data_IF_112754899412
#
_entry.id   IF_112754899412
#
_cell.length_a   1.000
_cell.length_b   1.000
_cell.length_c   1.000
_cell.angle_alpha   90.00
_cell.angle_beta   90.00
_cell.angle_gamma   90.00
#
_symmetry.space_group_name_H-M   'P 1'
#
loop_
_entity.id
_entity.type
_entity.pdbx_description
1 polymer ?
#
# COMPACT_ATOMS: atom_id res chain seq x y z
N UNK A 1 2.09 77.50 3.39
CA UNK A 1 2.79 77.36 4.18
C UNK A 1 2.02 76.08 5.26
N UNK A 2 2.82 74.88 5.86
CA UNK A 2 2.21 74.40 6.66
C UNK A 2 0.73 73.31 6.29
N UNK A 3 1.37 71.72 5.84
CA UNK A 3 1.19 70.78 6.13
C UNK A 3 1.75 69.35 5.29
N UNK A 4 2.76 69.37 6.28
CA UNK A 4 3.09 67.69 6.16
C UNK A 4 4.04 67.72 7.17
N UNK A 5 3.60 67.04 7.96
CA UNK A 5 3.77 66.06 9.35
C UNK A 5 2.24 65.18 9.84
N UNK A 6 2.32 64.25 9.71
CA UNK A 6 1.37 62.79 9.91
C UNK A 6 1.08 61.60 8.91
N UNK A 7 2.27 60.92 8.19
CA UNK A 7 1.75 60.02 7.42
C UNK A 7 3.09 59.23 7.46
N UNK A 8 4.01 59.02 8.76
CA UNK A 8 4.70 58.07 8.66
C UNK A 8 4.67 57.15 10.14
N UNK A 9 3.56 57.18 10.56
CA UNK A 9 3.60 55.54 11.78
C UNK A 9 2.33 54.11 11.40
N UNK A 10 1.99 54.17 10.52
CA UNK A 10 0.78 53.22 10.46
C UNK A 10 1.66 52.23 9.47
N UNK A 11 2.93 51.87 8.59
CA UNK A 11 3.30 50.68 7.80
C UNK A 11 4.37 49.73 8.73
N UNK A 12 4.76 50.09 10.12
CA UNK A 12 5.46 48.82 10.67
C UNK A 12 4.99 47.74 11.31
N UNK A 13 3.56 47.87 11.46
CA UNK A 13 2.89 46.99 12.18
C UNK A 13 2.28 45.83 11.39
N UNK A 14 2.05 45.93 9.79
CA UNK A 14 1.55 44.51 8.81
C UNK A 14 2.32 43.70 8.82
N UNK A 15 3.55 44.11 8.38
CA UNK A 15 4.80 43.10 7.98
C UNK A 15 5.40 42.22 9.34
N UNK A 16 5.03 41.61 11.05
CA UNK A 16 5.45 40.72 11.83
C UNK A 16 4.52 39.62 11.77
N UNK A 17 3.23 39.51 11.36
CA UNK A 17 2.48 39.05 11.35
C UNK A 17 1.76 37.65 10.73
N UNK A 18 2.89 37.33 9.21
CA UNK A 18 3.05 36.78 8.02
C UNK A 18 4.48 35.50 7.64
N UNK A 19 4.87 35.58 8.71
CA UNK A 19 5.65 34.58 9.07
C UNK A 19 5.75 33.48 10.00
N UNK A 20 4.75 32.66 10.62
CA UNK A 20 4.59 31.80 11.26
C UNK A 20 3.35 30.74 10.26
N UNK A 21 3.75 30.59 9.35
CA UNK A 21 3.67 29.32 8.39
C UNK A 21 4.85 28.22 8.95
N UNK A 22 5.26 28.02 9.97
CA UNK A 22 5.59 26.96 10.53
C UNK A 22 5.84 25.63 9.43
N UNK A 23 6.68 25.00 8.95
CA UNK A 23 7.36 24.42 8.17
C UNK A 23 6.82 23.08 9.62
N UNK A 24 5.62 22.33 9.56
CA UNK A 24 5.48 21.15 10.36
C UNK A 24 6.49 20.29 10.26
N UNK A 25 7.43 19.94 11.06
CA UNK A 25 8.88 19.24 11.26
C UNK A 25 7.92 18.17 11.36
N UNK A 26 8.04 17.04 9.79
CA UNK A 26 7.34 15.67 9.63
C UNK A 26 7.96 14.73 11.43
N UNK A 27 9.04 15.13 12.17
CA UNK A 27 9.52 14.49 13.13
C UNK A 27 9.58 14.58 14.22
N UNK A 28 8.61 15.83 14.23
CA UNK A 28 7.46 15.77 15.55
C UNK A 28 6.04 15.03 15.64
N UNK A 29 6.11 14.40 16.12
CA UNK A 29 5.07 13.54 16.80
C UNK A 29 4.31 14.31 17.77
N UNK A 30 3.00 14.06 17.64
CA UNK A 30 1.93 15.11 18.41
C UNK A 30 1.53 14.09 19.39
N UNK A 31 1.67 14.75 20.65
CA UNK A 31 1.15 13.93 22.31
C UNK A 31 -0.19 14.21 22.22
N UNK A 32 -1.23 12.74 21.85
CA UNK A 32 -2.79 13.13 22.44
C UNK A 32 -3.12 12.33 23.68
N UNK A 33 -3.96 12.97 24.99
CA UNK A 33 -3.95 12.03 26.23
C UNK A 33 -2.43 11.78 26.20
N UNK A 34 -1.98 12.11 26.64
CA UNK A 34 -0.36 11.52 27.27
C UNK A 34 0.10 10.38 26.48
N UNK A 35 -0.27 10.08 24.89
CA UNK A 35 -0.08 8.78 24.32
C UNK A 35 0.66 9.64 22.58
N UNK A 36 1.67 9.34 22.01
CA UNK A 36 2.20 9.73 20.51
C UNK A 36 0.99 9.27 19.78
N UNK A 37 0.80 10.53 19.13
CA UNK A 37 -0.28 9.85 18.25
C UNK A 37 0.73 9.81 16.90
N UNK A 38 0.07 8.79 15.94
CA UNK A 38 0.61 8.40 14.57
C UNK A 38 -0.35 8.87 13.62
N UNK A 39 0.19 9.44 11.96
CA UNK A 39 -1.65 9.57 11.28
C UNK A 39 -0.55 8.47 10.23
N UNK A 40 -1.49 7.45 10.18
CA UNK A 40 -1.02 6.48 8.87
C UNK A 40 -1.97 6.53 7.75
N UNK A 41 -1.66 6.74 6.61
CA UNK A 41 -1.83 6.60 5.12
C UNK A 41 -2.34 5.49 4.94
N UNK A 42 -3.35 4.96 4.16
CA UNK A 42 -3.43 3.35 4.03
C UNK A 42 -3.14 3.53 2.12
N UNK A 43 -2.90 2.64 1.25
CA UNK A 43 -3.30 3.16 -0.12
C UNK A 43 -4.75 1.86 -0.80
N UNK A 44 -5.88 2.52 0.05
CA UNK A 44 -6.55 1.74 0.46
C UNK A 44 -7.79 1.44 1.40
N UNK A 45 -8.47 1.70 1.96
CA UNK A 45 -8.67 0.89 3.51
C UNK A 45 -9.91 -0.03 3.38
N UNK A 46 -10.50 -0.25 2.62
CA UNK A 46 -11.48 -1.38 2.48
C UNK A 46 -10.93 -1.97 1.43
N UNK A 47 -9.38 -2.01 1.14
CA UNK A 47 -8.60 -3.49 0.11
C UNK A 47 -8.32 -4.50 1.03
N UNK A 48 -8.77 -5.48 0.69
CA UNK A 48 -8.86 -6.91 1.80
C UNK A 48 -7.23 -6.99 2.11
N UNK A 49 -6.28 -6.67 1.14
CA UNK A 49 -4.45 -6.21 0.87
C UNK A 49 -4.11 -5.68 2.39
N UNK A 50 -5.24 -4.90 2.42
CA UNK A 50 -4.32 -4.02 3.80
C UNK A 50 -5.65 -3.58 4.76
N UNK A 51 -6.13 -4.96 5.18
CA UNK A 51 -7.03 -5.22 6.31
C UNK A 51 -6.29 -5.32 7.66
N UNK A 52 -5.03 -5.86 7.55
CA UNK A 52 -4.59 -5.57 8.90
C UNK A 52 -4.26 -4.16 9.74
N UNK A 53 -3.99 -3.08 8.54
CA UNK A 53 -4.30 -1.70 9.60
C UNK A 53 -5.78 -1.35 10.15
N UNK A 54 -6.91 -1.62 9.68
CA UNK A 54 -7.97 -0.99 10.27
C UNK A 54 -8.47 -2.76 11.61
N UNK A 55 -8.15 -3.85 11.15
CA UNK A 55 -8.52 -4.57 12.36
C UNK A 55 -7.34 -4.47 13.55
N UNK A 56 -6.16 -4.07 13.27
CA UNK A 56 -5.32 -3.54 14.46
C UNK A 56 -5.95 -2.45 15.58
N UNK A 57 -6.90 -1.53 14.50
CA UNK A 57 -7.67 -0.17 15.18
C UNK A 57 -9.00 -0.75 15.97
N UNK A 58 -9.53 -1.51 14.91
CA UNK A 58 -10.53 -2.03 15.78
C UNK A 58 -10.38 -3.47 16.94
N UNK A 59 -9.44 -3.82 16.78
CA UNK A 59 -8.93 -4.94 18.17
C UNK A 59 -8.65 -4.21 18.95
N UNK A 60 -8.48 -2.89 18.75
CA UNK A 60 -7.90 -2.08 20.22
C UNK A 60 -6.11 -2.20 20.56
N UNK A 61 -5.78 -2.76 19.52
CA UNK A 61 -4.02 -3.55 19.88
C UNK A 61 -3.41 -2.24 19.48
N UNK A 62 -3.42 -1.10 18.76
CA UNK A 62 -3.15 0.65 18.85
C UNK A 62 -2.96 0.96 20.14
N UNK A 63 -4.26 1.02 21.24
CA UNK A 63 -4.33 1.67 22.39
C UNK A 63 -3.63 0.50 23.52
N UNK A 64 -3.32 -0.35 23.15
CA UNK A 64 -2.98 -2.39 24.27
C UNK A 64 -1.32 -1.32 24.30
N UNK A 65 -1.09 -0.96 23.00
CA UNK A 65 0.42 -0.96 22.68
C UNK A 65 0.71 0.53 23.02
N UNK A 66 0.13 1.80 24.33
CA UNK A 66 0.10 2.80 24.23
C UNK A 66 0.37 3.87 23.21
N UNK A 67 -0.61 3.66 22.06
CA UNK A 67 -0.20 4.91 20.88
C UNK A 67 -1.32 5.19 20.20
N UNK A 68 -2.00 6.30 19.76
CA UNK A 68 -2.80 6.65 19.51
C UNK A 68 -2.41 6.62 17.85
N UNK A 69 -3.61 6.44 16.94
CA UNK A 69 -3.34 6.12 15.43
C UNK A 69 -4.69 6.45 14.39
N UNK A 70 -4.54 7.61 13.96
CA UNK A 70 -5.19 8.29 13.08
C UNK A 70 -5.12 7.36 11.29
N UNK A 71 -6.35 6.56 11.09
CA UNK A 71 -5.59 6.24 9.82
C UNK A 71 -6.42 6.58 8.73
N UNK A 72 -5.93 7.36 7.77
CA UNK A 72 -6.42 8.00 6.14
C UNK A 72 -6.02 6.97 5.33
N UNK A 73 -7.05 7.34 4.03
CA UNK A 73 -7.31 6.23 3.06
C UNK A 73 -6.88 7.25 2.11
N UNK A 74 -6.27 6.72 1.02
CA UNK A 74 -6.38 7.37 -0.36
C UNK A 74 -6.77 6.07 -1.43
N UNK A 75 -6.83 6.31 -2.46
CA UNK A 75 -7.08 5.41 -3.36
C UNK A 75 -6.30 4.57 -3.99
N UNK A 76 -5.02 4.80 -4.01
CA UNK A 76 -3.90 4.08 -4.86
C UNK A 76 -2.26 4.42 -3.72
N UNK A 77 -1.47 3.10 -3.85
CA UNK A 77 -0.39 3.39 -2.85
C UNK A 77 0.76 4.51 -2.99
N UNK A 78 0.89 4.85 -4.79
CA UNK A 78 1.65 6.37 -5.22
C UNK A 78 1.12 7.35 -4.21
N UNK A 79 -0.42 7.19 -4.34
CA UNK A 79 -0.94 8.93 -3.61
C UNK A 79 -1.19 8.72 -2.06
N UNK A 80 -0.40 7.58 -1.35
CA UNK A 80 -0.34 7.48 0.08
C UNK A 80 1.23 7.54 0.21
N UNK A 81 2.47 7.25 -0.63
CA UNK A 81 3.71 7.66 -0.83
C UNK A 81 3.70 9.13 -0.99
N UNK A 82 3.43 9.76 -1.31
CA UNK A 82 3.19 11.37 -1.82
C UNK A 82 2.63 11.83 -0.16
N UNK A 83 1.81 11.53 0.56
CA UNK A 83 1.46 11.93 1.76
C UNK A 83 2.86 11.79 2.71
N UNK A 84 3.38 10.68 2.26
CA UNK A 84 4.72 10.59 3.17
C UNK A 84 5.53 10.77 2.98
N UNK A 85 5.90 11.21 1.54
CA UNK A 85 7.36 12.36 1.36
C UNK A 85 6.72 14.09 1.71
N UNK A 86 6.02 14.28 1.37
CA UNK A 86 5.46 15.51 2.14
C UNK A 86 5.08 15.77 3.36
N UNK A 87 5.08 14.64 4.11
CA UNK A 87 5.57 14.98 5.81
C UNK A 87 3.47 15.28 6.39
N UNK A 88 2.68 15.12 5.64
CA UNK A 88 1.45 15.04 5.99
C UNK A 88 0.99 14.03 6.85
N UNK A 89 1.89 12.36 6.65
CA UNK A 89 1.66 11.12 7.49
C UNK A 89 2.96 10.72 8.12
N UNK A 90 2.94 9.94 9.10
CA UNK A 90 4.20 9.44 9.62
C UNK A 90 4.86 8.16 9.24
N UNK A 91 3.56 7.43 8.08
CA UNK A 91 3.62 6.15 8.30
C UNK A 91 2.82 6.06 6.78
N UNK A 92 2.96 4.99 6.02
CA UNK A 92 2.10 4.25 5.16
C UNK A 92 1.82 3.02 5.90
N UNK A 93 0.70 2.35 5.18
CA UNK A 93 0.15 0.95 5.02
C UNK A 93 0.05 0.98 3.27
N UNK A 94 0.92 0.34 2.57
CA UNK A 94 1.07 0.12 0.97
C UNK A 94 2.71 -0.91 1.14
N UNK A 95 2.64 -0.79 -0.52
CA UNK A 95 3.33 -1.98 -0.96
C UNK A 95 4.85 -1.81 -0.33
N UNK A 96 5.60 -2.61 -0.26
CA UNK A 96 6.88 -2.91 0.08
C UNK A 96 7.58 -2.33 -1.31
N UNK A 97 7.70 -2.68 -2.56
CA UNK A 97 7.96 -2.18 -3.82
C UNK A 97 8.44 -0.97 -4.15
N UNK A 98 7.23 -0.28 -3.04
CA UNK A 98 7.44 1.25 -3.24
C UNK A 98 8.86 1.81 -2.88
N UNK A 99 9.28 1.27 -1.52
CA UNK A 99 10.16 1.49 -0.99
C UNK A 99 11.93 1.10 -1.58
N UNK A 100 11.72 0.35 -2.92
CA UNK A 100 12.61 -0.10 -3.83
C UNK A 100 12.85 0.94 -5.17
N UNK A 101 11.46 1.39 -5.51
CA UNK A 101 10.92 2.60 -6.24
C UNK A 101 11.62 3.68 -5.92
N UNK A 102 11.73 4.30 -4.38
CA UNK A 102 11.43 5.74 -3.69
C UNK A 102 13.11 5.57 -3.25
N UNK A 103 13.82 4.75 -3.19
CA UNK A 103 15.06 4.75 -3.26
C UNK A 103 16.19 5.07 -4.34
N UNK A 104 15.82 4.35 -5.53
CA UNK A 104 16.11 4.39 -7.20
C UNK A 104 15.57 6.22 -7.49
N UNK A 105 15.43 7.05 -6.66
CA UNK A 105 14.80 8.09 -6.76
C UNK A 105 15.46 9.13 -5.25
N UNK A 106 16.06 8.70 -4.94
CA UNK A 106 17.25 9.07 -3.78
C UNK A 106 16.42 9.42 -2.21
N UNK A 107 15.23 8.66 -2.44
CA UNK A 107 14.06 8.75 -0.95
C UNK A 107 14.61 7.24 -0.48
N UNK A 108 14.56 7.96 1.14
CA UNK A 108 14.67 6.76 1.96
C UNK A 108 13.37 6.60 2.80
N UNK A 109 12.86 5.08 2.70
CA UNK A 109 12.13 4.65 2.90
C UNK A 109 11.85 3.06 3.53
N UNK A 110 11.24 2.56 4.48
CA UNK A 110 11.71 1.60 4.96
C UNK A 110 10.45 0.87 5.75
N UNK A 111 10.46 -0.78 5.05
CA UNK A 111 9.59 -1.20 5.60
C UNK A 111 9.60 -1.75 7.13
N UNK A 112 8.92 -1.38 8.23
CA UNK A 112 9.29 -1.70 9.68
C UNK A 112 8.35 -3.24 9.86
N UNK A 113 7.14 -3.69 9.25
CA UNK A 113 6.56 -4.57 9.52
C UNK A 113 5.86 -5.38 8.46
N UNK A 114 6.17 -6.58 7.70
CA UNK A 114 5.77 -7.07 6.63
C UNK A 114 4.51 -7.71 6.90
N UNK A 115 3.48 -7.46 6.18
CA UNK A 115 1.88 -8.56 6.13
C UNK A 115 1.80 -9.10 5.67
N UNK A 116 2.46 -9.50 4.31
CA UNK A 116 2.28 -10.37 3.21
C UNK A 116 3.29 -10.78 2.81
N UNK A 117 3.32 -11.79 2.22
CA UNK A 117 4.63 -12.10 1.24
C UNK A 117 4.22 -12.26 0.12
N UNK A 118 3.27 -12.33 -0.56
CA UNK A 118 2.24 -12.45 -1.79
C UNK A 118 1.88 -10.79 -2.58
N UNK A 119 1.27 -10.27 -3.54
CA UNK A 119 0.80 -9.20 -3.81
C UNK A 119 -0.61 -9.18 -3.33
N UNK A 120 -1.38 -10.77 -3.49
CA UNK A 120 -2.74 -10.65 -2.68
C UNK A 120 -3.36 -9.70 -4.62
N UNK A 121 -2.92 -9.27 -5.47
CA UNK A 121 -3.71 -9.08 -6.69
C UNK A 121 -3.96 -9.37 -7.65
N UNK A 122 -4.66 -9.22 -8.53
CA UNK A 122 -5.22 -10.60 -9.46
C UNK A 122 -5.10 -9.56 -10.76
N UNK A 123 -4.88 -9.79 -11.90
CA UNK A 123 -5.19 -9.32 -13.05
C UNK A 123 -6.33 -10.30 -13.48
N UNK A 124 -7.50 -9.03 -14.04
CA UNK A 124 -8.62 -9.47 -14.20
C UNK A 124 -9.05 -9.39 -15.87
N UNK A 125 -9.79 -9.95 -16.66
CA UNK A 125 -9.83 -9.95 -17.96
C UNK A 125 -11.61 -9.77 -18.54
N UNK A 126 -11.97 -8.28 -18.90
CA UNK A 126 -13.29 -8.43 -18.79
C UNK A 126 -14.02 -9.28 -20.08
N UNK A 127 -15.57 -10.05 -19.24
CA UNK A 127 -16.14 -10.82 -19.90
C UNK A 127 -16.10 -10.97 -21.41
N UNK A 128 -16.10 -9.57 -21.99
CA UNK A 128 -16.36 -9.81 -23.61
C UNK A 128 -15.38 -10.04 -24.20
N UNK A 129 -13.64 -9.90 -23.39
CA UNK A 129 -12.91 -10.30 -24.34
C UNK A 129 -12.22 -11.40 -23.59
N UNK A 130 -12.61 -11.88 -22.74
CA UNK A 130 -12.52 -13.23 -22.16
C UNK A 130 -12.16 -14.31 -22.92
N UNK A 131 -12.47 -14.53 -24.04
CA UNK A 131 -12.28 -15.67 -25.56
C UNK A 131 -11.24 -15.09 -25.96
N UNK A 132 -10.81 -14.26 -26.13
CA UNK A 132 -9.39 -13.75 -26.88
C UNK A 132 -8.01 -13.37 -26.18
N UNK A 133 -8.36 -12.96 -24.62
CA UNK A 133 -7.85 -12.57 -23.73
C UNK A 133 -7.22 -14.33 -22.63
N UNK A 134 -6.86 -15.03 -23.17
CA UNK A 134 -6.37 -15.90 -21.99
C UNK A 134 -5.44 -16.49 -21.59
N UNK A 135 -4.24 -15.47 -22.02
CA UNK A 135 -2.74 -15.17 -21.24
C UNK A 135 -2.00 -13.81 -21.42
N UNK A 136 -1.18 -13.65 -20.32
CA UNK A 136 -0.60 -12.03 -20.83
C UNK A 136 -0.17 -11.61 -21.87
N UNK A 137 0.28 -12.92 -22.62
CA UNK A 137 0.73 -12.86 -24.70
C UNK A 137 -0.49 -11.74 -24.96
N UNK A 138 -1.78 -12.10 -24.70
CA UNK A 138 -2.87 -11.67 -25.51
C UNK A 138 -2.81 -9.77 -24.66
N UNK A 139 -2.49 -9.32 -24.05
CA UNK A 139 -2.21 -8.34 -23.74
C UNK A 139 -1.85 -7.01 -24.52
N UNK A 140 -1.41 -7.84 -25.15
CA UNK A 140 -0.63 -6.74 -26.14
C UNK A 140 -1.89 -5.88 -27.27
N UNK A 141 -1.27 -4.58 -27.31
CA UNK A 141 -2.11 -3.59 -27.86
C UNK A 141 -3.51 -3.29 -26.71
N UNK A 142 -3.48 -3.82 -25.90
CA UNK A 142 -5.45 -3.45 -24.54
C UNK A 142 -4.72 -2.32 -23.59
N UNK A 143 -5.93 -2.34 -23.59
CA UNK A 143 -6.05 -0.75 -22.40
C UNK A 143 -5.90 -1.77 -21.27
N UNK A 144 -4.65 -1.49 -20.33
CA UNK A 144 -4.71 -2.50 -19.40
C UNK A 144 -5.08 -1.15 -17.82
N UNK A 145 -6.09 -1.49 -16.80
CA UNK A 145 -6.52 -0.56 -16.06
C UNK A 145 -5.36 -1.10 -14.77
N UNK A 146 -4.77 -0.03 -14.08
CA UNK A 146 -4.00 0.21 -13.03
C UNK A 146 -4.46 1.21 -11.78
N UNK A 147 -4.29 0.70 -10.64
CA UNK A 147 -4.93 2.00 -9.95
C UNK A 147 -4.29 3.57 -10.04
N UNK A 148 -3.02 3.82 -10.33
CA UNK A 148 -2.30 4.80 -10.97
C UNK A 148 -1.08 4.61 -11.18
N UNK A 149 -0.38 5.02 -12.31
CA UNK A 149 0.91 5.00 -12.89
C UNK A 149 1.90 5.45 -11.72
N UNK A 150 2.84 4.40 -11.41
CA UNK A 150 3.55 4.42 -10.37
C UNK A 150 3.10 3.51 -9.39
N UNK A 151 1.88 2.79 -9.74
CA UNK A 151 1.47 2.23 -8.38
C UNK A 151 1.64 0.87 -8.57
N UNK A 152 1.65 -0.29 -7.57
CA UNK A 152 2.17 -1.47 -7.53
C UNK A 152 1.31 -2.49 -8.20
N UNK A 153 0.43 -1.81 -8.43
CA UNK A 153 -0.30 -2.53 -9.89
C UNK A 153 0.05 -2.10 -11.58
N UNK A 154 0.59 -1.28 -11.07
CA UNK A 154 1.54 -0.67 -12.50
C UNK A 154 2.62 -1.62 -12.80
N UNK A 155 3.33 -1.63 -11.60
CA UNK A 155 4.43 -2.57 -11.11
C UNK A 155 4.20 -3.85 -11.81
N UNK A 156 3.31 -4.71 -11.24
CA UNK A 156 3.14 -5.86 -11.69
C UNK A 156 2.89 -6.14 -13.05
N UNK A 157 1.56 -5.21 -13.34
CA UNK A 157 1.55 -5.19 -15.02
C UNK A 157 2.51 -5.08 -15.72
N UNK A 158 3.26 -4.37 -15.30
CA UNK A 158 4.91 -4.00 -16.29
C UNK A 158 5.62 -5.50 -16.20
N UNK A 159 5.54 -6.09 -14.98
CA UNK A 159 6.21 -7.42 -14.74
C UNK A 159 5.71 -8.49 -15.70
N UNK A 160 3.84 -8.75 -15.71
CA UNK A 160 3.41 -9.48 -16.46
C UNK A 160 3.54 -9.58 -17.99
N UNK A 161 3.64 -8.58 -18.70
CA UNK A 161 3.70 -7.90 -19.90
C UNK A 161 5.21 -8.14 -20.50
N UNK A 162 5.86 -7.38 -19.49
CA UNK A 162 7.50 -7.62 -19.89
C UNK A 162 8.00 -8.80 -19.68
N UNK A 163 7.31 -10.11 -19.13
CA UNK A 163 7.74 -11.23 -19.48
C UNK A 163 7.42 -11.78 -20.69
N UNK A 164 6.28 -11.53 -21.39
CA UNK A 164 5.95 -11.76 -22.94
C UNK A 164 6.37 -10.59 -23.94
N UNK A 165 7.88 -10.09 -23.21
CA UNK A 165 8.41 -9.66 -24.16
C UNK A 165 7.99 -7.73 -24.90
N UNK A 166 7.07 -7.40 -23.87
CA UNK A 166 6.39 -6.31 -24.28
C UNK A 166 7.21 -5.29 -23.45
N UNK A 167 7.07 -3.87 -23.63
CA UNK A 167 7.21 -3.07 -23.38
C UNK A 167 6.07 -2.06 -23.36
N UNK A 168 6.60 -1.00 -22.41
CA UNK A 168 5.23 0.01 -21.80
C UNK A 168 4.46 1.14 -23.58
N UNK A 169 4.89 0.67 -24.61
CA UNK A 169 4.64 1.27 -25.98
C UNK A 169 3.82 0.41 -26.14
N UNK A 170 3.85 -1.60 -25.90
CA UNK A 170 3.15 -2.22 -26.57
C UNK A 170 1.44 -2.41 -26.09
N UNK A 171 1.08 -1.58 -25.00
CA UNK A 171 -0.20 -1.70 -24.47
C UNK A 171 -0.62 -0.13 -23.93
N UNK A 172 -1.88 0.39 -23.84
CA UNK A 172 -2.31 1.32 -22.58
C UNK A 172 -2.46 1.16 -21.58
N UNK A 173 -1.70 1.95 -20.61
CA UNK A 173 -2.25 1.81 -19.09
C UNK A 173 -2.84 2.99 -18.48
N UNK A 174 -4.08 2.72 -18.04
CA UNK A 174 -5.19 3.42 -17.73
C UNK A 174 -5.17 3.25 -16.79
N UNK A 175 -5.56 4.90 -15.75
CA UNK A 175 -5.35 5.05 -14.36
C UNK A 175 -7.28 4.82 -14.24
N UNK A 176 -7.35 3.15 -13.60
CA UNK A 176 -8.72 2.64 -13.29
C UNK A 176 -9.29 3.24 -12.12
N UNK A 177 -8.23 3.43 -11.36
CA UNK A 177 -8.50 3.57 -9.37
C UNK A 177 -9.04 2.45 -9.11
N UNK A 178 -9.78 2.23 -8.10
CA UNK A 178 -9.86 1.03 -7.18
C UNK A 178 -11.64 0.98 -7.51
N UNK A 179 -12.28 -0.05 -6.55
CA UNK A 179 -13.34 -0.50 -5.90
C UNK A 179 -14.15 -0.09 -7.73
N UNK A 180 -15.31 0.76 -7.40
CA UNK A 180 -16.27 1.15 -8.57
C UNK A 180 -15.46 2.05 -9.32
N UNK A 181 -14.81 2.04 -9.43
CA UNK A 181 -13.97 2.95 -10.42
C UNK A 181 -13.46 2.32 -11.65
N UNK A 182 -12.67 0.94 -10.94
CA UNK A 182 -12.32 -0.45 -11.67
C UNK A 182 -13.28 -0.98 -12.27
N UNK A 183 -14.53 -1.28 -11.51
CA UNK A 183 -15.88 -1.98 -12.09
C UNK A 183 -16.39 -1.03 -13.00
N UNK A 184 -16.45 0.42 -12.99
CA UNK A 184 -16.88 1.37 -14.18
C UNK A 184 -15.90 1.21 -15.05
N UNK A 185 -14.88 1.25 -15.27
CA UNK A 185 -13.98 1.42 -16.28
C UNK A 185 -14.14 0.03 -16.91
N UNK A 186 -14.32 -1.39 -16.64
CA UNK A 186 -14.26 -2.32 -17.53
C UNK A 186 -15.76 -2.49 -18.06
N UNK A 187 -16.53 -2.24 -17.54
CA UNK A 187 -17.82 -2.31 -17.48
C UNK A 187 -18.29 -1.36 -18.94
N UNK A 188 -17.55 -0.45 -18.92
CA UNK A 188 -17.71 0.63 -20.11
C UNK A 188 -16.81 0.68 -21.26
N UNK A 189 -15.70 -0.55 -21.07
CA UNK A 189 -15.37 -0.78 -22.02
C UNK A 189 -14.26 0.20 -21.81
N UNK A 190 -13.71 1.13 -21.27
CA UNK A 190 -12.59 1.74 -20.83
C UNK A 190 -11.29 1.56 -20.74
N UNK A 191 -11.10 -0.17 -20.34
CA UNK A 191 -10.03 -1.38 -19.95
C UNK A 191 -10.99 -2.62 -20.39
N UNK A 192 -9.85 -3.12 -21.04
CA UNK A 192 -10.22 -4.66 -21.28
C UNK A 192 -9.51 -5.51 -20.42
N UNK A 193 -8.70 -5.41 -19.35
CA UNK A 193 -7.96 -6.11 -18.76
C UNK A 193 -7.40 -5.40 -17.90
N UNK A 194 -7.17 -5.38 -16.20
CA UNK A 194 -6.56 -4.82 -15.56
C UNK A 194 -6.60 -5.74 -13.81
N UNK A 195 -4.88 -4.84 -13.31
CA UNK A 195 -4.82 -5.51 -12.14
C UNK A 195 -5.53 -4.96 -11.13
N UNK A 196 -6.31 -5.50 -10.21
CA UNK A 196 -6.78 -5.11 -8.72
C UNK A 196 -6.81 -6.13 -7.81
N UNK A 197 -7.34 -6.09 -6.88
CA UNK A 197 -7.95 -7.21 -5.56
C UNK A 197 -9.24 -7.10 -4.71
N UNK A 198 -8.98 -7.48 -4.07
CA UNK A 198 -10.17 -7.98 -3.20
C UNK A 198 -10.54 -6.67 -2.18
N UNK A 199 -12.01 -6.34 -2.25
CA UNK A 199 -13.34 -7.23 -2.49
C UNK A 199 -13.69 -7.39 -4.32
N UNK A 200 -13.22 -6.73 -5.28
CA UNK A 200 -13.45 -5.84 -6.07
C UNK A 200 -13.32 -7.17 -6.82
N UNK A 201 -12.50 -8.06 -7.08
CA UNK A 201 -12.13 -9.36 -7.77
C UNK A 201 -13.62 -10.00 -7.36
N UNK A 202 -13.95 -10.73 -6.27
CA UNK A 202 -14.85 -11.40 -5.65
C UNK A 202 -16.10 -10.54 -6.53
N UNK A 203 -16.88 -9.42 -6.13
CA UNK A 203 -17.74 -8.72 -7.09
C UNK A 203 -17.41 -9.00 -8.63
N UNK A 204 -16.46 -9.09 -8.96
CA UNK A 204 -16.51 -8.89 -10.53
C UNK A 204 -16.70 -10.44 -11.22
N UNK A 205 -15.90 -11.10 -9.94
CA UNK A 205 -15.68 -12.60 -11.19
C UNK A 205 -17.27 -13.22 -10.56
N UNK A 206 -17.83 -12.89 -9.47
CA UNK A 206 -19.46 -13.51 -9.18
C UNK A 206 -20.47 -12.98 -9.65
N UNK A 207 -20.28 -11.69 -10.26
CA UNK A 207 -21.04 -10.94 -11.26
C UNK A 207 -21.13 -11.56 -12.73
N UNK A 208 -20.19 -12.56 -13.24
CA UNK A 208 -19.88 -12.94 -14.14
C UNK A 208 -19.10 -11.49 -15.09
N UNK A 209 -18.85 -10.25 -14.70
CA UNK A 209 -18.58 -9.18 -15.57
C UNK A 209 -17.42 -9.19 -15.52
N UNK A 210 -15.58 -10.55 -14.95
CA UNK A 210 -14.15 -10.45 -15.61
C UNK A 210 -14.25 -11.84 -15.26
N UNK A 211 -13.37 -12.35 -15.66
CA UNK A 211 -12.60 -13.10 -15.33
C UNK A 211 -11.37 -13.80 -14.96
N UNK A 212 -10.70 -14.39 -14.12
CA UNK A 212 -9.38 -14.04 -13.36
C UNK A 212 -8.31 -14.84 -15.01
N UNK A 213 -7.34 -13.80 -15.23
CA UNK A 213 -5.91 -14.70 -16.07
C UNK A 213 -5.14 -14.77 -15.48
N UNK A 214 -4.50 -13.92 -14.56
CA UNK A 214 -3.35 -14.27 -13.30
C UNK A 214 -3.94 -13.55 -11.82
N UNK A 215 -3.41 -15.11 -11.23
CA UNK A 215 -3.68 -14.85 -9.78
C UNK A 215 -2.87 -14.63 -8.88
N UNK A 216 -2.25 -14.05 -8.16
CA UNK A 216 -1.27 -13.70 -7.14
C UNK A 216 -1.22 -13.53 -5.84
N UNK A 217 -2.73 -13.77 -5.38
CA UNK A 217 -3.33 -14.36 -4.04
C UNK A 217 -2.69 -15.53 -3.06
N UNK A 218 -1.94 -16.03 -3.97
CA UNK A 218 -1.52 -17.16 -3.29
C UNK A 218 -0.18 -17.33 -3.51
N UNK A 219 1.05 -18.14 -2.46
CA UNK A 219 2.30 -18.27 -3.31
C UNK A 219 2.83 -18.91 -4.35
N UNK A 220 1.80 -20.12 -4.79
CA UNK A 220 1.43 -21.17 -5.87
C UNK A 220 1.61 -19.71 -7.31
N UNK A 221 0.09 -19.03 -6.81
CA UNK A 221 -0.11 -18.42 -8.45
C UNK A 221 1.22 -17.00 -8.27
N UNK A 222 1.61 -16.82 -7.27
CA UNK A 222 2.65 -15.59 -7.50
C UNK A 222 4.23 -16.34 -8.18
N UNK A 223 4.00 -17.16 -7.31
CA UNK A 223 5.67 -18.17 -7.85
C UNK A 223 5.43 -18.51 -9.49
N UNK A 224 4.70 -18.99 -9.89
CA UNK A 224 4.01 -18.77 -11.85
C UNK A 224 4.26 -17.72 -12.01
N UNK A 225 3.74 -16.51 -11.62
CA UNK A 225 3.59 -15.18 -12.54
C UNK A 225 4.86 -14.73 -12.32
N UNK A 226 5.70 -14.60 -10.94
CA UNK A 226 6.65 -13.80 -11.00
C UNK A 226 7.98 -14.33 -10.64
N UNK A 227 8.42 -15.75 -10.60
CA UNK A 227 9.32 -16.67 -10.33
C UNK A 227 9.66 -17.02 -8.85
N UNK A 228 9.07 -16.10 -7.68
CA UNK A 228 9.48 -16.07 -6.75
C UNK A 228 8.11 -15.81 -5.71
N UNK A 229 8.48 -15.31 -4.30
CA UNK A 229 7.92 -14.76 -3.61
C UNK A 229 7.79 -13.18 -3.97
N UNK A 230 7.02 -12.11 -3.66
CA UNK A 230 6.86 -10.86 -4.01
C UNK A 230 6.19 -9.99 -2.89
N UNK A 231 6.93 -10.16 -1.57
CA UNK A 231 6.73 -9.66 -0.20
C UNK A 231 5.67 -8.18 -0.53
N UNK A 232 4.84 -7.45 -0.10
CA UNK A 232 3.81 -6.57 -1.15
C UNK A 232 3.23 -5.39 0.26
N UNK A 233 2.09 -6.15 1.08
CA UNK A 233 1.50 -5.20 1.66
C UNK A 233 2.43 -5.17 3.14
N UNK A 234 2.91 -3.85 3.39
CA UNK A 234 3.59 -3.34 5.17
C UNK A 234 3.10 -2.16 4.99
N UNK A 235 4.10 -1.82 6.57
CA UNK A 235 3.77 -0.96 6.90
C UNK A 235 5.21 -0.36 6.84
N UNK A 236 5.32 0.91 6.11
CA UNK A 236 6.51 1.53 5.95
C UNK A 236 6.62 3.08 6.19
N UNK A 237 8.20 3.73 6.81
CA UNK A 237 8.23 4.62 7.30
C UNK A 237 9.12 5.58 6.65
N UNK A 238 9.61 6.43 6.74
CA UNK A 238 11.12 7.31 6.71
C UNK A 238 12.05 7.08 7.29
N UNK A 239 13.03 6.67 6.61
CA UNK A 239 14.04 6.12 7.63
C UNK A 239 14.74 7.16 8.65
N UNK A 240 14.41 8.53 8.74
CA UNK A 240 14.93 9.63 9.75
C UNK A 240 14.01 9.57 10.74
N UNK A 241 12.72 9.42 10.56
CA UNK A 241 11.41 9.12 11.36
C UNK A 241 11.67 7.75 12.49
N UNK A 242 12.08 6.68 11.49
CA UNK A 242 12.12 5.41 12.13
C UNK A 242 13.53 5.53 13.57
N UNK A 243 14.68 6.65 12.90
CA UNK A 243 15.47 6.70 13.46
C UNK A 243 15.75 7.88 14.74
N UNK A 244 14.97 8.59 14.59
CA UNK A 244 14.85 9.16 15.52
C UNK A 244 13.39 8.83 17.08
N UNK A 245 12.42 8.01 16.44
CA UNK A 245 11.37 7.65 16.92
C UNK A 245 11.57 6.12 17.20
N UNK A 246 12.20 5.49 17.60
CA UNK A 246 12.52 3.60 17.55
C UNK A 246 11.51 3.01 18.43
N UNK A 247 11.12 3.98 19.63
CA UNK A 247 10.00 3.71 20.51
C UNK A 247 8.84 3.52 20.40
N UNK A 248 8.48 4.55 19.41
CA UNK A 248 6.91 4.32 18.57
C UNK A 248 7.03 3.25 17.66
N UNK A 249 8.12 3.00 16.69
CA UNK A 249 7.80 1.73 15.83
C UNK A 249 7.83 0.27 16.18
N UNK A 250 8.35 0.25 18.01
CA UNK A 250 8.14 -0.51 18.60
C UNK A 250 6.78 -1.01 18.51
N UNK A 251 6.28 0.12 19.06
CA UNK A 251 4.62 0.12 19.43
C UNK A 251 3.92 -0.50 18.53
N UNK A 252 4.38 0.18 16.94
CA UNK A 252 3.94 0.34 15.83
C UNK A 252 3.94 -1.62 15.42
N UNK A 253 4.76 -2.17 15.59
CA UNK A 253 5.53 -3.18 15.35
C UNK A 253 4.75 -4.14 16.06
N UNK A 254 4.78 -3.80 17.28
CA UNK A 254 4.10 -4.88 18.05
C UNK A 254 2.41 -5.01 18.19
N UNK A 255 1.78 -3.72 17.70
CA UNK A 255 0.30 -3.93 17.52
C UNK A 255 -0.02 -4.77 16.38
N UNK A 256 0.66 -4.65 15.10
CA UNK A 256 0.61 -5.21 13.79
C UNK A 256 1.42 -6.63 14.20
N UNK A 257 2.05 -7.22 14.91
CA UNK A 257 2.27 -8.34 15.24
C UNK A 257 1.12 -9.00 15.30
N UNK A 258 1.09 -8.49 16.64
CA UNK A 258 -0.69 -9.16 17.79
C UNK A 258 -1.59 -9.25 16.61
N UNK A 259 -1.87 -8.23 15.78
CA UNK A 259 -2.77 -8.19 14.55
C UNK A 259 -2.33 -9.84 13.78
N UNK A 260 -1.29 -9.60 13.13
CA UNK A 260 -1.05 -11.07 12.30
C UNK A 260 -1.35 -12.02 12.78
N UNK A 261 -0.57 -12.62 14.18
CA UNK A 261 -0.96 -13.62 14.69
C UNK A 261 -2.64 -14.12 15.21
N UNK A 262 -3.44 -12.63 15.42
CA UNK A 262 -4.37 -12.77 15.58
C UNK A 262 -5.66 -13.82 14.32
N UNK A 263 -4.97 -12.38 13.14
CA UNK A 263 -5.36 -13.37 12.01
C UNK A 263 -5.08 -14.62 11.50
N UNK A 264 -4.05 -15.44 12.41
CA UNK A 264 -4.01 -16.97 11.65
C UNK A 264 -4.76 -17.98 12.76
N UNK A 265 -5.65 -17.16 13.50
CA UNK A 265 -5.72 -18.22 14.06
C UNK A 265 -7.72 -18.29 14.59
N UNK A 266 -8.11 -17.28 13.84
CA UNK A 266 -9.40 -16.78 13.48
C UNK A 266 -9.95 -16.70 11.69
N UNK A 267 -11.22 -17.20 11.56
CA UNK A 267 -11.79 -17.61 10.46
C UNK A 267 -12.20 -16.37 10.08
N UNK A 268 -12.68 -16.48 8.74
CA UNK A 268 -12.72 -15.29 8.00
C UNK A 268 -14.10 -14.20 8.31
N UNK A 269 -14.97 -15.11 8.70
CA UNK A 269 -16.83 -14.74 9.18
C UNK A 269 -16.02 -13.51 10.36
N UNK A 270 -14.97 -14.17 11.22
CA UNK A 270 -14.81 -13.82 12.59
C UNK A 270 -13.83 -12.39 12.52
N UNK A 271 -13.26 -12.29 11.49
CA UNK A 271 -12.24 -11.23 10.65
C UNK A 271 -13.30 -10.51 10.35
N UNK A 272 -14.42 -10.69 9.45
CA UNK A 272 -14.87 -9.62 8.71
C UNK A 272 -16.16 -9.23 10.02
N UNK A 273 -16.25 -9.83 10.85
CA UNK A 273 -17.49 -9.33 11.84
C UNK A 273 -16.78 -8.18 12.71
N UNK A 274 -15.14 -8.03 12.82
CA UNK A 274 -14.58 -6.89 13.75
C UNK A 274 -14.52 -5.46 12.63
N UNK A 275 -14.52 -6.31 11.05
CA UNK A 275 -14.06 -4.53 10.24
C UNK A 275 -15.38 -4.17 10.22
N UNK A 276 -15.37 -2.08 9.79
CA UNK A 276 -16.12 -1.60 10.05
C UNK A 276 -17.46 -2.08 8.31
N UNK A 277 -19.31 -2.06 9.36
CA UNK A 277 -19.76 -2.60 8.06
C UNK A 277 -20.17 -2.02 6.55
N UNK A 278 -19.55 -0.75 6.55
CA UNK A 278 -19.37 -0.58 4.84
C UNK A 278 -18.43 -1.19 4.44
N UNK A 279 -17.89 -1.95 4.54
CA UNK A 279 -16.16 -2.56 3.65
C UNK A 279 -17.00 -3.63 3.36
N UNK A 280 -17.97 -4.44 3.95
CA UNK A 280 -19.13 -5.32 3.56
C UNK A 280 -20.59 -4.42 2.66
N UNK A 281 -20.54 -3.76 1.68
CA UNK A 281 -21.63 -2.95 1.25
C UNK A 281 -21.79 -3.56 -0.25
N UNK A 282 -21.46 -4.28 -0.56
CA UNK A 282 -21.31 -5.09 -1.39
C UNK A 282 -22.12 -6.53 -1.01
N UNK A 283 -22.63 -6.42 -0.05
CA UNK A 283 -23.21 -7.66 0.55
C UNK A 283 -22.26 -8.65 1.72
N UNK A 284 -22.35 -9.71 3.11
CA UNK A 284 -21.54 -9.96 4.23
C UNK A 284 -20.77 -10.86 3.67
N UNK A 285 -21.58 -12.09 2.73
CA UNK A 285 -20.97 -12.85 2.30
C UNK A 285 -19.89 -13.32 1.24
N UNK A 286 -19.95 -12.11 0.34
CA UNK A 286 -19.70 -11.80 -0.76
C UNK A 286 -18.24 -11.20 0.12
N UNK A 287 -17.95 -10.60 1.18
CA UNK A 287 -17.00 -9.61 1.76
C UNK A 287 -15.98 -10.82 2.87
N UNK A 288 -16.58 -11.78 3.08
CA UNK A 288 -16.38 -13.22 4.19
C UNK A 288 -15.60 -14.06 2.69
N UNK A 289 -16.16 -14.04 1.54
CA UNK A 289 -15.46 -14.54 0.49
C UNK A 289 -13.91 -14.22 0.12
N UNK A 290 -14.67 -12.26 -0.43
CA UNK A 290 -12.92 -12.23 -0.47
C UNK A 290 -11.82 -12.38 0.85
N UNK A 291 -12.24 -12.30 1.99
CA UNK A 291 -11.20 -12.22 2.82
C UNK A 291 -10.55 -14.24 2.60
N UNK A 292 -11.62 -14.76 2.52
CA UNK A 292 -11.44 -16.50 2.95
C UNK A 292 -10.47 -16.33 1.46
N UNK A 293 -10.36 -15.79 -0.15
CA UNK A 293 -9.60 -15.98 -0.94
C UNK A 293 -8.19 -15.42 -0.85
N UNK A 294 -8.04 -14.42 0.17
CA UNK A 294 -7.03 -13.59 -0.04
C UNK A 294 -6.15 -13.91 1.10
N UNK A 295 -6.82 -14.64 2.32
CA UNK A 295 -6.13 -14.14 3.88
C UNK A 295 -4.91 -15.12 3.75
N UNK A 296 -4.32 -16.12 2.83
CA UNK A 296 -3.60 -16.98 2.75
C UNK A 296 -1.94 -16.15 2.19
N UNK A 297 -2.63 -14.94 1.88
CA UNK A 297 -1.17 -13.74 1.60
C UNK A 297 -0.30 -13.32 2.60
N UNK A 298 -1.13 -13.52 4.19
CA UNK A 298 -0.85 -12.38 5.31
C UNK A 298 0.43 -13.61 6.02
N UNK A 299 1.43 -13.09 6.57
CA UNK A 299 2.39 -13.67 7.25
C UNK A 299 2.39 -13.36 8.74
N UNK A 300 2.26 -14.44 9.64
CA UNK A 300 1.56 -14.44 10.83
C UNK A 300 2.26 -13.80 11.70
N UNK A 301 4.26 -13.80 11.40
CA UNK A 301 5.23 -13.27 11.95
C UNK A 301 5.19 -11.79 11.63
N UNK A 302 4.99 -10.96 10.51
CA UNK A 302 5.15 -9.89 10.46
C UNK A 302 7.04 -10.02 10.35
N UNK A 303 7.52 -10.62 9.91
CA UNK A 303 8.95 -10.86 9.30
C UNK A 303 9.24 -10.64 7.35
N UNK A 304 10.12 -9.67 7.20
CA UNK A 304 10.38 -9.62 5.58
C UNK A 304 11.06 -10.85 5.73
N UNK A 305 10.84 -11.75 4.24
CA UNK A 305 11.57 -12.58 3.60
C UNK A 305 12.61 -12.30 2.89
N UNK A 306 14.14 -12.34 2.86
CA UNK A 306 14.97 -11.51 2.31
C UNK A 306 15.05 -12.14 0.98
N UNK A 307 14.35 -13.42 0.77
CA UNK A 307 14.88 -14.03 -0.58
C UNK A 307 13.38 -13.17 -1.17
N UNK A 308 12.40 -13.06 -0.88
CA UNK A 308 10.95 -12.08 -1.41
C UNK A 308 11.62 -10.83 -1.83
N UNK A 309 12.31 -9.77 -0.76
CA UNK A 309 13.04 -8.98 -1.12
C UNK A 309 13.37 -8.68 -2.29
N UNK A 310 14.88 -9.76 -2.58
CA UNK A 310 15.83 -9.76 -3.75
C UNK A 310 14.50 -9.66 -4.87
N UNK A 311 13.53 -11.23 -4.97
CA UNK A 311 12.58 -11.37 -6.08
C UNK A 311 11.99 -9.71 -6.75
N UNK A 312 11.24 -8.87 -5.65
CA UNK A 312 10.74 -7.32 -5.62
C UNK A 312 11.89 -6.49 -6.67
N UNK A 313 13.48 -6.86 -5.97
CA UNK A 313 14.37 -6.21 -6.22
C UNK A 313 14.59 -6.55 -8.09
N UNK A 314 14.43 -7.92 -8.22
CA UNK A 314 15.08 -8.36 -9.64
C UNK A 314 13.85 -8.04 -10.58
N UNK A 315 12.41 -7.98 -10.41
CA UNK A 315 11.11 -7.52 -11.24
C UNK A 315 11.30 -5.79 -11.23
N UNK A 316 11.49 -5.67 -10.58
CA UNK A 316 11.45 -4.07 -10.83
C UNK A 316 12.67 -3.59 -11.44
N UNK A 317 14.26 -4.15 -11.41
CA UNK A 317 15.28 -4.11 -12.01
C UNK A 317 15.06 -4.34 -13.22
N UNK A 318 14.30 -5.32 -13.61
CA UNK A 318 14.18 -5.65 -15.39
C UNK A 318 13.27 -4.95 -16.01
N UNK A 319 11.69 -4.28 -14.95
CA UNK A 319 10.74 -4.02 -15.80
C UNK A 319 10.30 -2.19 -15.39
N UNK A 320 10.61 -2.13 -14.05
CA UNK A 320 10.65 -1.14 -13.95
C UNK A 320 11.58 0.17 -14.41
N UNK A 321 11.02 1.08 -15.08
CA UNK A 321 11.64 2.55 -15.77
C UNK A 321 12.57 3.30 -14.82
N UNK A 322 11.69 3.24 -13.47
CA UNK A 322 12.84 3.89 -12.72
C UNK A 322 14.21 3.39 -12.04
N UNK A 323 13.70 1.85 -11.55
CA UNK A 323 14.42 1.05 -10.86
C UNK A 323 15.66 0.58 -11.88
N UNK A 324 15.57 0.18 -12.71
CA UNK A 324 16.28 -0.32 -14.36
C UNK A 324 17.69 0.12 -14.30
N UNK A 325 17.39 1.60 -14.04
CA UNK A 325 18.68 1.83 -14.68
C UNK A 325 19.47 2.09 -13.21
N UNK A 326 18.79 1.90 -11.87
CA UNK A 326 18.95 2.57 -10.67
C UNK A 326 19.60 1.20 -9.67
N UNK A 327 19.38 -0.27 -10.21
CA UNK A 327 19.62 -1.75 -9.96
C UNK A 327 20.60 -1.88 -8.70
N UNK A 328 21.33 -1.24 -9.42
CA UNK A 328 23.35 -1.77 -8.87
C UNK A 328 23.35 -1.06 -7.65
N UNK A 329 22.49 0.24 -7.97
CA UNK A 329 22.74 1.06 -6.45
C UNK A 329 21.80 1.07 -5.45
N UNK A 330 20.92 0.09 -5.42
CA UNK A 330 19.54 -0.36 -4.64
C UNK A 330 20.57 -0.94 -3.50
N UNK A 331 20.00 -0.78 -2.73
CA UNK A 331 21.37 -1.38 -1.13
C UNK A 331 19.28 -1.71 -0.48
N UNK A 332 19.29 -3.45 -0.71
CA UNK A 332 18.10 -3.99 -0.01
C UNK A 332 17.94 -4.30 1.47
N UNK A 333 19.11 -4.01 2.34
CA UNK A 333 19.33 -3.46 3.79
C UNK A 333 18.79 -2.34 4.12
N UNK A 334 18.42 -1.35 3.08
CA UNK A 334 18.21 0.14 3.39
C UNK A 334 16.45 0.13 3.46
N UNK A 335 15.64 -0.61 2.68
CA UNK A 335 14.85 -1.05 2.07
C UNK A 335 13.25 -1.71 2.94
N UNK A 336 13.86 -2.43 4.12
CA UNK A 336 13.91 -2.89 5.44
C UNK A 336 14.02 -3.38 6.55
N UNK A 337 13.29 -3.45 7.60
CA UNK A 337 14.22 -3.87 9.07
C UNK A 337 13.44 -4.82 9.35
N UNK A 338 13.89 -5.81 9.87
CA UNK A 338 12.73 -6.72 10.77
C UNK A 338 13.45 -6.62 12.53
N UNK A 339 13.93 -5.86 12.74
CA UNK A 339 14.43 -5.41 14.73
C UNK A 339 13.47 -4.93 15.08
N UNK A 340 12.72 -4.67 14.89
CA UNK A 340 11.14 -4.20 15.58
C UNK A 340 10.36 -5.57 15.81
N UNK A 341 10.29 -5.77 14.75
CA UNK A 341 9.23 -7.55 14.88
C UNK A 341 9.96 -8.17 15.46
N UNK A 342 10.80 -8.49 15.23
CA UNK A 342 12.33 -9.54 16.07
C UNK A 342 11.67 -9.02 17.93
N UNK A 343 11.91 -7.56 18.02
CA UNK A 343 12.09 -7.18 19.28
C UNK A 343 10.38 -7.85 19.99
N UNK A 344 9.66 -7.87 19.13
CA UNK A 344 8.16 -7.27 18.99
C UNK A 344 7.72 -9.53 19.39
N UNK A 345 8.30 -10.10 18.29
CA UNK A 345 7.95 -11.72 18.82
C UNK A 345 8.78 -12.28 20.30
N UNK A 346 9.69 -11.93 20.86
CA UNK A 346 10.07 -12.23 21.92
C UNK A 346 9.81 -11.71 23.17
N UNK A 347 8.66 -10.70 23.07
CA UNK A 347 8.05 -9.85 24.36
C UNK A 347 6.86 -10.67 24.22
N UNK A 348 6.45 -11.68 25.53
CA UNK A 348 5.29 -12.09 25.96
C UNK A 348 4.42 -11.25 25.91
N UNK A 349 3.31 -11.63 24.96
CA UNK A 349 1.92 -11.03 25.42
C UNK A 349 1.11 -10.95 26.10
N UNK A 350 1.08 -9.87 26.97
CA UNK A 350 0.30 -9.93 28.15
C UNK A 350 -1.53 -9.86 28.00
#
# INVERSE_FOLDING_TARGET
>A
MRYYKHLTVVVGVIAALLLATGCRDSRTIPMVDGRPQITIMVGGLEKVIYLPAMLTQRLGFFEKNDIDVKLLGEQSGASAETALLTGDVQAVVGFYDHTIDLQAKEQCLTSVVQFADVPGEVELVSAQDAATITSAADLRGKNLGVTSLGSSTDFLTQALTGKEGMTTADYTRVRAGAGQTFIAGMNHNGIDAGMTTDPTVAQMVNSGEAKILVDMRTEAGTRAALGGLYPASSLYMRCDTVDAHPDIVRKLAAAFVQTLQWIETHTPLEIADKMPPQYASAGKDLYVQSIADSIGMFNGNGLMKPEGAQNVLNILGKYSTNVRPMRDRIKLSDTYTTRFVEEALRTPQQ
#
